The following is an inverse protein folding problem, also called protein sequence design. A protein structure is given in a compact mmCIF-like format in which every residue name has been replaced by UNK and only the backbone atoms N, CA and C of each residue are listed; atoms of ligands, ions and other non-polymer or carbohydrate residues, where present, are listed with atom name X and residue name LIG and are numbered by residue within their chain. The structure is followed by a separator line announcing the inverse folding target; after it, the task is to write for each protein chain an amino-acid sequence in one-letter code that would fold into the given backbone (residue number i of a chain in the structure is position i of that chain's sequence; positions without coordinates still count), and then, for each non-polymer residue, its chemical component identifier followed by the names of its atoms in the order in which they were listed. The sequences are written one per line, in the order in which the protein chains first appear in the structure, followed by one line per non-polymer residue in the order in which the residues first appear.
data_IF_389296989100
#
_entry.id   IF_389296989100
#
_cell.length_a   1.000
_cell.length_b   1.000
_cell.length_c   1.000
_cell.angle_alpha   90.00
_cell.angle_beta   90.00
_cell.angle_gamma   90.00
#
_symmetry.space_group_name_H-M   'P 1'
#
loop_
_entity.id
_entity.type
_entity.pdbx_description
1 polymer ?
#
# COMPACT_ATOMS: atom_id res chain seq x y z
N UNK A 1 -13.70 -20.18 -3.73
CA UNK A 1 -12.71 -19.62 -4.62
C UNK A 1 -13.55 -18.83 -5.90
N UNK A 2 -13.76 -17.75 -6.38
CA UNK A 2 -13.94 -17.23 -7.49
C UNK A 2 -12.86 -17.67 -8.31
N UNK A 3 -12.97 -18.57 -9.49
CA UNK A 3 -12.09 -18.59 -10.60
C UNK A 3 -12.39 -17.15 -11.11
N UNK A 4 -10.67 -16.65 -11.38
CA UNK A 4 -10.85 -15.68 -12.33
C UNK A 4 -11.65 -15.98 -13.93
N UNK A 5 -12.08 -14.77 -14.52
CA UNK A 5 -12.51 -15.22 -15.81
C UNK A 5 -11.41 -15.13 -16.76
N UNK A 6 -11.74 -16.31 -17.97
CA UNK A 6 -10.83 -17.12 -18.46
C UNK A 6 -10.03 -15.83 -19.46
N UNK A 7 -10.81 -14.57 -19.65
CA UNK A 7 -10.65 -13.81 -20.27
C UNK A 7 -9.39 -12.67 -19.53
N UNK A 8 -8.94 -12.87 -18.29
CA UNK A 8 -8.19 -12.31 -17.00
C UNK A 8 -6.71 -12.99 -17.61
N UNK A 9 -7.29 -14.58 -17.17
CA UNK A 9 -6.09 -15.32 -17.57
C UNK A 9 -5.41 -15.54 -18.71
N UNK A 10 -6.59 -14.84 -19.53
CA UNK A 10 -5.27 -14.77 -21.00
C UNK A 10 -4.94 -13.70 -21.53
N UNK A 11 -5.81 -12.54 -20.78
CA UNK A 11 -4.66 -11.60 -20.63
C UNK A 11 -3.06 -11.56 -19.77
N UNK A 12 -3.32 -12.09 -18.97
CA UNK A 12 -2.26 -12.42 -17.87
C UNK A 12 -1.45 -12.90 -18.72
N UNK A 13 -1.56 -13.55 -19.72
CA UNK A 13 -0.96 -14.43 -20.40
C UNK A 13 0.03 -13.64 -21.24
N UNK A 14 -0.94 -12.16 -22.07
CA UNK A 14 0.25 -11.89 -22.71
C UNK A 14 1.05 -10.71 -21.88
N UNK A 15 0.74 -10.36 -21.40
CA UNK A 15 1.51 -9.73 -20.10
C UNK A 15 2.86 -10.40 -19.41
N UNK A 16 2.65 -11.75 -19.63
CA UNK A 16 4.17 -12.64 -19.08
C UNK A 16 4.78 -12.62 -20.10
N UNK A 17 4.24 -12.94 -21.68
CA UNK A 17 5.26 -13.17 -22.76
C UNK A 17 5.54 -12.15 -23.48
N UNK A 18 4.49 -10.73 -23.02
CA UNK A 18 5.43 -9.50 -23.54
C UNK A 18 6.28 -8.58 -22.52
N UNK A 19 6.09 -8.59 -21.36
CA UNK A 19 6.73 -8.14 -20.56
C UNK A 19 7.91 -9.09 -19.63
N UNK A 20 7.89 -10.43 -19.34
CA UNK A 20 9.02 -11.28 -19.16
C UNK A 20 9.37 -11.16 -17.59
N UNK A 21 10.15 -11.34 -17.06
CA UNK A 21 10.77 -10.60 -15.89
C UNK A 21 10.43 -9.46 -15.43
N UNK A 22 10.06 -8.14 -16.41
CA UNK A 22 10.09 -7.00 -15.77
C UNK A 22 8.51 -6.78 -15.30
N UNK A 23 7.87 -7.73 -15.42
CA UNK A 23 6.15 -7.90 -14.62
C UNK A 23 6.42 -8.92 -13.85
N UNK A 24 6.60 -9.02 -12.62
CA UNK A 24 6.22 -10.13 -11.77
C UNK A 24 4.90 -10.49 -11.16
N UNK A 25 4.14 -11.42 -11.44
CA UNK A 25 2.67 -11.32 -11.31
C UNK A 25 2.87 -11.80 -9.34
N UNK A 26 1.80 -11.21 -8.71
CA UNK A 26 1.15 -10.94 -7.40
C UNK A 26 0.07 -12.00 -7.47
N UNK A 27 -0.24 -12.94 -6.47
CA UNK A 27 -1.29 -13.51 -6.30
C UNK A 27 -2.40 -12.70 -5.87
N UNK A 28 -3.71 -11.96 -6.07
CA UNK A 28 -4.65 -11.36 -5.56
C UNK A 28 -5.98 -12.75 -5.61
N UNK A 29 -6.34 -12.32 -4.05
CA UNK A 29 -7.65 -13.41 -3.34
C UNK A 29 -8.84 -12.20 -4.35
N UNK A 30 -8.96 -11.07 -4.45
CA UNK A 30 -9.83 -10.56 -5.19
C UNK A 30 -10.21 -10.40 -6.57
N UNK A 31 -9.67 -11.48 -7.13
CA UNK A 31 -9.78 -11.22 -8.74
C UNK A 31 -9.06 -10.34 -10.02
N UNK A 32 -8.48 -9.82 -9.19
CA UNK A 32 -7.57 -8.84 -10.25
C UNK A 32 -6.38 -8.93 -10.24
N UNK A 33 -5.88 -8.16 -11.42
CA UNK A 33 -3.88 -8.48 -11.90
C UNK A 33 -3.43 -7.51 -11.58
N UNK A 34 -2.68 -8.13 -10.39
CA UNK A 34 -1.30 -7.38 -9.99
C UNK A 34 -0.33 -8.03 -10.16
N UNK A 35 1.00 -6.85 -10.49
CA UNK A 35 1.95 -7.02 -11.09
C UNK A 35 3.09 -6.46 -10.09
N UNK A 36 4.55 -6.63 -9.57
CA UNK A 36 5.32 -6.15 -9.50
C UNK A 36 6.08 -5.76 -10.30
N UNK A 37 6.70 -4.37 -10.22
CA UNK A 37 7.66 -3.77 -10.87
C UNK A 37 8.91 -2.91 -10.46
N UNK A 38 10.21 -3.26 -10.50
CA UNK A 38 11.17 -3.01 -10.10
C UNK A 38 11.38 -1.10 -10.66
N UNK A 39 12.26 -0.50 -9.99
CA UNK A 39 12.51 1.03 -9.74
C UNK A 39 12.43 1.26 -11.33
N UNK A 40 13.45 0.74 -11.80
CA UNK A 40 14.49 1.05 -12.72
C UNK A 40 13.28 0.69 -14.12
N UNK A 41 12.39 -0.12 -14.24
CA UNK A 41 11.94 -0.46 -15.22
C UNK A 41 10.23 -0.01 -15.26
N UNK A 42 10.10 0.97 -14.12
CA UNK A 42 8.70 1.89 -14.14
C UNK A 42 8.32 2.30 -15.61
N UNK A 43 9.28 3.62 -15.69
CA UNK A 43 8.68 4.49 -16.66
C UNK A 43 8.74 3.48 -18.06
N UNK A 44 9.64 2.41 -18.45
CA UNK A 44 9.61 1.60 -19.44
C UNK A 44 8.33 0.65 -19.90
N UNK A 45 7.84 0.07 -18.95
CA UNK A 45 6.54 -1.06 -18.86
C UNK A 45 5.48 0.42 -18.63
N UNK A 46 5.67 1.25 -17.81
CA UNK A 46 4.44 1.89 -17.85
C UNK A 46 3.62 2.82 -19.18
N UNK A 47 4.69 3.12 -20.04
CA UNK A 47 4.99 3.15 -21.67
C UNK A 47 4.53 2.42 -22.93
N UNK A 48 4.64 1.56 -22.26
CA UNK A 48 4.50 0.09 -23.07
C UNK A 48 3.28 -0.36 -22.78
N UNK A 49 2.98 -0.81 -21.39
CA UNK A 49 1.72 -0.51 -21.16
C UNK A 49 0.04 0.75 -21.64
N UNK A 50 0.52 1.81 -21.50
CA UNK A 50 0.30 2.55 -22.36
C UNK A 50 -0.21 2.62 -23.93
N UNK A 51 1.21 2.19 -24.97
CA UNK A 51 0.96 2.39 -26.29
C UNK A 51 0.89 1.21 -27.11
N UNK A 52 1.04 -0.01 -26.13
CA UNK A 52 0.95 -1.27 -27.16
C UNK A 52 -0.65 -1.59 -27.30
N UNK A 53 -0.97 -1.76 -28.72
CA UNK A 53 -2.80 -2.29 -28.97
C UNK A 53 -2.80 -3.10 -28.67
N UNK A 54 -2.23 -4.24 -27.88
CA UNK A 54 -3.25 -4.90 -26.90
C UNK A 54 -3.87 -5.03 -25.70
N UNK A 55 -2.68 -3.61 -24.86
CA UNK A 55 -3.14 -3.02 -23.51
C UNK A 55 -3.58 -1.97 -23.22
N UNK A 56 -3.09 -0.82 -24.26
CA UNK A 56 -4.08 0.81 -24.20
C UNK A 56 -4.46 1.04 -23.05
N UNK A 57 -3.57 1.15 -21.85
CA UNK A 57 -4.09 1.60 -20.94
C UNK A 57 -3.93 3.16 -20.69
N UNK A 58 -5.42 3.48 -21.16
CA UNK A 58 -5.43 5.29 -21.56
C UNK A 58 -5.49 5.82 -20.76
N UNK A 59 -5.75 5.65 -19.16
CA UNK A 59 -5.89 6.35 -17.95
C UNK A 59 -5.34 5.02 -16.89
N UNK A 60 -4.60 6.39 -15.84
CA UNK A 60 -4.11 6.30 -15.23
C UNK A 60 -5.32 7.20 -13.87
N UNK A 61 -6.22 5.43 -13.17
CA UNK A 61 -7.25 5.60 -12.33
C UNK A 61 -6.69 6.42 -11.18
N UNK A 62 -5.78 5.58 -10.51
CA UNK A 62 -5.44 6.25 -9.25
C UNK A 62 -3.45 6.00 -9.12
N UNK A 63 -3.22 6.60 -8.36
CA UNK A 63 -1.38 6.19 -8.37
C UNK A 63 -1.69 6.62 -6.34
N UNK A 64 -1.22 5.63 -5.72
CA UNK A 64 -0.91 5.40 -4.14
C UNK A 64 -0.09 5.24 -3.46
N UNK A 65 0.68 5.88 -2.33
CA UNK A 65 2.02 5.78 -1.55
C UNK A 65 1.40 4.65 -0.55
N UNK A 66 2.60 3.96 -0.12
CA UNK A 66 1.94 2.72 0.72
C UNK A 66 3.48 2.75 1.55
N UNK A 67 3.26 2.77 2.74
CA UNK A 67 3.92 2.16 3.89
C UNK A 67 4.35 0.94 4.54
N UNK A 68 5.05 0.14 4.30
CA UNK A 68 4.67 -1.39 4.48
C UNK A 68 5.90 -1.46 6.43
N UNK A 69 6.40 -0.66 6.79
CA UNK A 69 6.79 -0.56 7.72
C UNK A 69 6.32 -2.14 9.09
N UNK A 70 5.01 -1.79 9.28
CA UNK A 70 4.13 -2.61 10.47
C UNK A 70 3.85 -3.97 9.45
N UNK A 71 3.72 -3.71 8.26
CA UNK A 71 2.73 -4.79 7.57
C UNK A 71 3.27 -6.07 7.80
N UNK A 72 2.51 -7.04 8.49
CA UNK A 72 3.07 -8.71 8.18
C UNK A 72 3.68 -8.59 10.28
N UNK A 73 3.19 -7.47 10.68
CA UNK A 73 4.11 -7.61 12.14
C UNK A 73 2.61 -7.70 13.03
N UNK A 74 1.60 -7.21 13.10
CA UNK A 74 0.29 -7.24 13.71
C UNK A 74 0.37 -8.04 14.67
N UNK A 75 0.22 -7.68 16.18
CA UNK A 75 -0.10 -7.66 17.02
C UNK A 75 -0.96 -8.97 17.34
N UNK A 76 -1.81 -9.19 16.61
CA UNK A 76 -2.82 -10.08 16.40
C UNK A 76 -2.54 -10.92 15.72
N UNK A 77 -2.29 -12.16 15.95
CA UNK A 77 -3.05 -13.30 15.08
C UNK A 77 -4.52 -13.82 15.81
N UNK A 78 -5.13 -13.43 14.82
CA UNK A 78 -6.45 -13.87 14.68
C UNK A 78 -6.86 -15.07 13.90
N UNK A 79 -6.54 -16.44 14.88
CA UNK A 79 -5.91 -17.77 13.78
C UNK A 79 -7.52 -18.07 13.67
N UNK A 80 -8.36 -17.70 13.88
CA UNK A 80 -10.06 -17.92 13.95
C UNK A 80 -10.80 -16.44 13.81
N UNK A 81 -11.64 -17.09 13.07
CA UNK A 81 -12.45 -15.49 13.15
C UNK A 81 -13.93 -16.64 13.92
N UNK A 82 -14.68 -16.85 14.84
CA UNK A 82 -15.69 -17.69 15.38
C UNK A 82 -16.70 -16.90 14.93
N UNK A 83 -17.47 -17.92 14.03
CA UNK A 83 -18.97 -17.59 13.14
C UNK A 83 -19.71 -16.53 13.49
N UNK A 84 -19.99 -15.92 14.78
CA UNK A 84 -20.77 -15.17 15.60
C UNK A 84 -19.46 -14.05 16.02
N UNK A 85 -18.33 -13.78 15.61
CA UNK A 85 -17.41 -12.65 16.15
C UNK A 85 -17.33 -11.79 14.66
N UNK A 86 -17.16 -10.39 15.15
CA UNK A 86 -17.25 -9.20 14.20
C UNK A 86 -15.89 -9.09 13.18
N UNK A 87 -16.09 -10.47 12.07
CA UNK A 87 -14.72 -10.27 11.09
C UNK A 87 -15.02 -9.08 10.43
N UNK A 88 -13.88 -8.19 10.41
CA UNK A 88 -13.65 -7.09 9.63
C UNK A 88 -13.69 -7.18 8.20
N UNK A 89 -14.44 -8.15 7.60
CA UNK A 89 -14.28 -8.77 6.20
C UNK A 89 -13.02 -9.06 5.72
N UNK A 90 -12.43 -9.36 6.42
CA UNK A 90 -10.76 -10.55 6.35
C UNK A 90 -11.01 -12.24 6.02
N UNK A 91 -11.23 -12.47 4.84
CA UNK A 91 -10.94 -13.65 4.56
C UNK A 91 -10.21 -14.27 5.44
N UNK A 92 -9.89 -15.48 6.09
CA UNK A 92 -9.19 -16.17 6.72
C UNK A 92 -8.58 -16.82 5.53
N UNK A 93 -7.15 -16.79 5.51
CA UNK A 93 -6.09 -17.59 4.73
C UNK A 93 -7.03 -19.10 5.29
N UNK A 94 -6.42 -19.87 3.46
CA UNK A 94 -6.44 -21.47 4.13
C UNK A 94 -5.45 -21.92 4.81
N UNK A 95 -5.84 -23.08 5.96
CA UNK A 95 -5.43 -23.50 7.17
C UNK A 95 -3.95 -24.34 5.84
N UNK A 96 -3.30 -23.73 6.44
CA UNK A 96 -1.71 -23.68 5.77
C UNK A 96 -1.12 -22.55 4.98
N UNK A 97 -1.82 -21.97 4.69
CA UNK A 97 -1.06 -20.57 4.11
C UNK A 97 -0.24 -20.07 5.17
N UNK A 98 1.02 -19.62 5.19
CA UNK A 98 1.94 -19.49 5.91
C UNK A 98 1.26 -17.75 6.40
N UNK A 99 1.20 -17.89 8.12
CA UNK A 99 0.26 -16.65 8.79
C UNK A 99 1.04 -15.48 7.76
N UNK A 100 0.49 -14.37 7.02
CA UNK A 100 1.36 -13.80 5.96
C UNK A 100 2.66 -13.19 6.30
N UNK A 101 3.40 -13.57 6.51
CA UNK A 101 4.75 -13.09 6.64
C UNK A 101 4.88 -12.88 5.02
N UNK A 102 4.15 -11.52 4.55
CA UNK A 102 4.47 -11.01 3.46
C UNK A 102 5.91 -10.73 3.03
N UNK A 103 6.10 -11.61 2.09
CA UNK A 103 7.46 -11.32 1.27
C UNK A 103 8.44 -10.18 1.38
N UNK A 104 7.71 -9.26 2.01
CA UNK A 104 8.08 -7.94 2.08
C UNK A 104 8.75 -7.51 3.02
N UNK A 105 9.44 -8.29 3.95
CA UNK A 105 10.57 -8.41 4.72
C UNK A 105 12.14 -8.43 4.52
N UNK A 106 12.02 -8.77 2.78
CA UNK A 106 13.19 -8.29 1.68
C UNK A 106 13.85 -6.66 2.76
N UNK A 107 15.06 -7.03 3.21
CA UNK A 107 15.88 -5.92 3.76
C UNK A 107 15.65 -4.72 2.73
N UNK A 108 15.00 -3.52 2.85
CA UNK A 108 14.96 -2.67 2.13
C UNK A 108 13.52 -2.03 1.61
N UNK A 109 12.82 -3.08 1.41
CA UNK A 109 11.43 -3.08 0.54
C UNK A 109 10.43 -2.66 1.99
N UNK A 110 10.78 -0.84 1.90
CA UNK A 110 9.60 -0.16 3.25
C UNK A 110 8.49 0.56 2.17
N UNK A 111 8.78 1.24 0.91
CA UNK A 111 8.00 1.98 0.54
C UNK A 111 7.72 1.31 -1.23
N UNK A 112 6.30 1.54 -1.41
CA UNK A 112 5.59 1.34 -2.58
C UNK A 112 5.18 2.29 -3.05
N UNK A 113 4.27 2.25 -4.46
CA UNK A 113 3.85 2.96 -5.05
C UNK A 113 3.09 1.89 -5.66
N UNK A 114 1.21 1.84 -6.05
CA UNK A 114 0.49 1.74 -6.56
C UNK A 114 -0.27 2.30 -7.59
N UNK A 115 -0.34 1.62 -8.71
CA UNK A 115 -0.93 2.25 -10.35
C UNK A 115 -2.25 1.61 -10.69
N UNK A 116 -3.40 2.14 -10.28
CA UNK A 116 -4.23 1.66 -10.95
C UNK A 116 -5.08 2.33 -12.26
N UNK A 117 -4.30 1.09 -13.26
CA UNK A 117 -4.55 1.41 -14.67
C UNK A 117 -5.61 1.11 -15.23
N UNK A 118 -6.34 1.96 -15.81
CA UNK A 118 -7.60 1.27 -17.13
C UNK A 118 -7.32 1.25 -18.39
N UNK A 119 -7.55 0.15 -19.08
CA UNK A 119 -7.95 0.14 -20.44
C UNK A 119 -9.54 0.49 -20.96
N UNK A 120 -9.90 1.92 -21.16
CA UNK A 120 -11.24 1.72 -22.09
C UNK A 120 -12.05 1.04 -23.01
N UNK A 121 -10.65 0.88 -24.08
CA UNK A 121 -10.73 0.12 -25.39
C UNK A 121 -10.98 -1.10 -24.45
N UNK A 122 -10.20 -2.18 -24.08
CA UNK A 122 -10.32 -3.40 -23.76
C UNK A 122 -11.52 -3.11 -22.33
N UNK A 123 -11.66 -2.88 -21.80
CA UNK A 123 -12.98 -2.55 -20.81
C UNK A 123 -12.02 -4.02 -19.61
N UNK A 124 -10.61 -3.46 -19.46
CA UNK A 124 -9.22 -4.11 -18.57
C UNK A 124 -8.88 -3.39 -17.46
N UNK A 125 -8.68 -4.00 -16.31
CA UNK A 125 -7.86 -3.25 -15.03
C UNK A 125 -6.67 -4.12 -14.80
N UNK A 126 -5.66 -3.34 -14.56
CA UNK A 126 -4.26 -3.68 -14.00
C UNK A 126 -3.94 -3.09 -12.70
N UNK A 127 -3.26 -3.81 -11.52
CA UNK A 127 -2.67 -2.69 -10.79
C UNK A 127 -1.20 -3.15 -10.92
N UNK A 128 -0.41 -2.11 -10.80
CA UNK A 128 1.02 -1.55 -10.61
C UNK A 128 1.50 -1.89 -9.01
N UNK A 129 2.53 -2.53 -8.58
CA UNK A 129 3.05 -1.90 -7.25
C UNK A 129 4.67 -1.95 -7.90
N UNK A 130 5.04 -0.71 -8.02
CA UNK A 130 6.61 -0.87 -7.59
C UNK A 130 6.75 -0.54 -6.34
N UNK A 131 8.02 -0.73 -5.97
CA UNK A 131 9.21 -0.58 -4.85
C UNK A 131 9.79 0.62 -5.31
N UNK A 132 10.22 1.36 -4.28
CA UNK A 132 10.69 2.68 -4.37
C UNK A 132 12.28 2.04 -4.24
N UNK A 133 12.92 2.68 -5.07
CA UNK A 133 14.29 2.72 -4.70
C UNK A 133 14.91 3.29 -3.21
N UNK A 134 15.95 2.97 -2.27
CA UNK A 134 16.29 3.42 -1.00
C UNK A 134 15.14 3.49 -0.23
N UNK A 135 15.03 3.98 1.29
CA UNK A 135 14.54 4.34 2.32
C UNK A 135 14.23 5.40 2.52
N UNK A 136 15.16 6.57 2.76
CA UNK A 136 15.37 7.73 3.02
C UNK A 136 16.58 8.18 2.10
N UNK A 137 15.70 9.32 1.52
CA UNK A 137 14.27 9.28 0.61
C UNK A 137 13.90 8.45 -0.33
N UNK A 138 12.81 7.79 -0.33
CA UNK A 138 12.21 6.69 -1.59
C UNK A 138 12.31 7.44 -2.54
N UNK A 139 12.57 7.07 -3.57
CA UNK A 139 12.81 7.26 -4.88
C UNK A 139 12.23 6.57 -5.99
N UNK A 140 11.82 7.01 -6.65
CA UNK A 140 10.75 6.65 -8.22
C UNK A 140 10.83 7.50 -9.32
N UNK A 141 10.98 7.02 -10.75
CA UNK A 141 10.73 7.71 -11.74
C UNK A 141 9.23 8.61 -11.75
N UNK A 142 8.92 10.07 -12.31
CA UNK A 142 7.82 9.84 -12.56
C UNK A 142 7.26 9.90 -13.97
N UNK A 143 5.80 9.57 -13.62
CA UNK A 143 4.88 8.72 -14.99
C UNK A 143 4.59 9.77 -15.45
N UNK A 144 4.73 10.86 -15.51
CA UNK A 144 3.58 12.23 -15.88
C UNK A 144 3.98 12.20 -17.17
N UNK A 145 4.84 11.76 -18.06
CA UNK A 145 5.34 11.64 -19.02
C UNK A 145 4.64 10.90 -19.93
N UNK A 146 4.15 9.76 -19.34
CA UNK A 146 3.38 8.81 -19.51
C UNK A 146 1.61 8.96 -19.70
N UNK A 147 1.47 9.71 -18.10
CA UNK A 147 -0.31 10.17 -18.12
C UNK A 147 -0.41 11.33 -17.35
N UNK A 148 -0.66 12.37 -18.01
CA UNK A 148 -0.50 14.18 -16.82
C UNK A 148 -1.55 13.79 -15.20
N UNK A 149 -2.61 12.53 -15.33
CA UNK A 149 -3.00 12.79 -14.33
C UNK A 149 -2.16 12.21 -13.04
N UNK A 150 -0.70 11.72 -13.57
CA UNK A 150 0.23 11.43 -12.51
C UNK A 150 0.69 13.02 -11.56
N UNK A 151 0.58 13.81 -12.20
CA UNK A 151 1.33 15.30 -11.70
C UNK A 151 0.19 15.21 -10.00
N UNK A 152 -0.67 15.36 -10.04
CA UNK A 152 -1.93 15.51 -8.21
C UNK A 152 -1.39 14.32 -7.57
N UNK A 153 -1.23 13.23 -8.07
CA UNK A 153 -0.96 11.88 -7.34
C UNK A 153 -0.17 11.27 -6.81
N UNK A 154 1.00 11.75 -8.02
CA UNK A 154 2.92 11.94 -7.51
C UNK A 154 2.83 13.05 -5.63
N UNK A 155 1.97 14.31 -6.81
CA UNK A 155 2.09 15.41 -5.41
C UNK A 155 1.75 14.78 -4.33
N UNK A 156 0.76 14.38 -4.17
CA UNK A 156 -0.05 13.89 -2.84
C UNK A 156 1.16 12.93 -2.25
N UNK A 157 1.63 11.58 -3.39
CA UNK A 157 2.14 10.06 -2.39
C UNK A 157 3.40 11.05 -2.12
N UNK A 158 4.06 12.03 -2.10
CA UNK A 158 5.13 12.99 -1.69
C UNK A 158 5.17 13.69 -0.47
N UNK A 159 3.81 14.47 -0.57
CA UNK A 159 3.42 15.16 0.70
C UNK A 159 3.26 14.05 1.93
N UNK A 160 2.30 12.93 1.46
CA UNK A 160 1.64 12.44 2.40
C UNK A 160 2.85 10.89 3.60
N UNK A 161 3.65 10.89 1.99
CA UNK A 161 4.90 9.61 2.26
C UNK A 161 6.18 9.75 1.95
N UNK A 162 6.65 11.18 1.59
CA UNK A 162 7.77 11.67 0.73
C UNK A 162 8.60 11.16 0.55
N UNK A 163 7.68 10.44 -0.98
CA UNK A 163 8.36 9.92 -1.82
C UNK A 163 8.59 10.88 -3.07
N UNK A 164 10.15 10.39 -3.34
CA UNK A 164 10.59 11.56 -4.38
C UNK A 164 10.77 11.19 -5.74
N UNK A 165 9.60 11.52 -7.06
CA UNK A 165 9.71 11.43 -8.27
C UNK A 165 10.20 12.57 -9.09
N UNK A 166 11.30 11.29 -9.54
CA UNK A 166 12.46 11.93 -10.78
C UNK A 166 11.82 12.55 -11.73
N UNK A 167 12.01 13.68 -12.40
CA UNK A 167 11.26 14.21 -13.67
C UNK A 167 10.12 14.75 -13.65
N UNK A 168 9.39 14.74 -12.16
CA UNK A 168 8.29 15.19 -12.14
C UNK A 168 8.62 17.07 -12.12
N UNK A 169 7.73 17.59 -12.99
CA UNK A 169 8.00 18.92 -13.07
C UNK A 169 7.70 19.94 -12.18
N UNK A 170 6.55 19.97 -10.74
CA UNK A 170 6.37 20.69 -9.90
C UNK A 170 6.06 19.70 -9.16
N UNK A 171 7.08 19.25 -8.26
CA UNK A 171 7.38 17.92 -7.01
C UNK A 171 6.74 19.29 -5.55
N UNK A 172 6.20 19.12 -5.38
CA UNK A 172 5.69 20.41 -3.78
C UNK A 172 4.11 19.58 -3.21
N UNK A 173 4.20 19.75 -1.93
CA UNK A 173 3.56 19.39 -1.43
C UNK A 173 1.68 20.19 -1.24
N UNK A 174 0.66 19.62 -1.60
CA UNK A 174 -0.81 19.77 -1.67
C UNK A 174 -1.82 19.72 -0.90
N UNK A 175 -1.45 18.80 0.20
CA UNK A 175 -2.50 18.33 1.07
C UNK A 175 -2.17 19.03 2.60
N UNK A 176 -0.71 19.16 3.10
CA UNK A 176 -0.53 19.87 4.04
C UNK A 176 -0.58 20.86 4.12
N UNK A 177 -0.48 21.63 5.35
CA UNK A 177 0.21 22.96 5.62
C UNK A 177 1.53 23.51 5.26
N UNK A 178 1.81 24.80 4.86
CA UNK A 178 3.49 25.26 4.19
C UNK A 178 3.92 25.10 5.33
N UNK A 179 3.47 25.25 6.75
CA UNK A 179 4.54 25.01 7.57
C UNK A 179 4.71 23.51 7.96
N UNK A 180 4.02 22.90 7.78
CA UNK A 180 4.25 20.94 8.50
C UNK A 180 5.47 20.34 7.73
N UNK A 181 5.72 19.94 9.07
CA UNK A 181 7.14 18.94 8.81
C UNK A 181 6.79 17.54 9.34
N UNK A 182 7.43 16.96 7.88
CA UNK A 182 7.21 15.23 7.95
C UNK A 182 6.17 14.81 7.13
N UNK A 183 5.63 13.62 7.09
CA UNK A 183 4.78 12.92 6.11
C UNK A 183 3.58 12.18 7.09
N UNK A 184 2.36 12.54 7.66
CA UNK A 184 1.75 12.03 8.29
C UNK A 184 1.33 10.61 8.07
N UNK A 185 0.96 10.34 6.53
CA UNK A 185 0.71 8.82 6.30
C UNK A 185 2.01 7.73 6.55
N UNK A 186 3.22 7.93 7.06
CA UNK A 186 4.44 7.31 7.38
C UNK A 186 3.50 6.66 8.82
N UNK A 187 3.85 5.00 9.04
CA UNK A 187 3.49 4.32 10.14
C UNK A 187 4.41 4.71 11.20
N UNK A 188 5.32 5.50 11.04
CA UNK A 188 6.34 6.06 12.28
C UNK A 188 5.88 7.65 12.88
N UNK A 189 5.02 8.32 11.94
CA UNK A 189 4.70 9.11 11.92
C UNK A 189 3.35 9.13 13.14
N UNK A 190 3.12 10.26 14.06
CA UNK A 190 2.71 9.80 15.25
C UNK A 190 0.96 10.14 15.27
N UNK A 191 -0.26 9.56 15.54
CA UNK A 191 -1.44 9.71 14.63
C UNK A 191 -2.02 11.46 15.26
N UNK A 192 -0.97 11.54 16.55
CA UNK A 192 -1.93 12.68 17.16
C UNK A 192 -0.74 14.00 16.77
N UNK A 193 0.29 13.94 15.84
CA UNK A 193 1.21 14.97 15.00
C UNK A 193 2.12 15.57 16.52
N UNK A 194 2.98 15.98 16.13
CA UNK A 194 3.61 16.90 16.53
C UNK A 194 3.81 18.50 17.10
N UNK A 195 2.47 19.16 16.25
CA UNK A 195 2.43 20.36 16.33
C UNK A 195 0.70 20.29 16.26
N UNK A 196 0.06 21.33 16.73
CA UNK A 196 -0.96 21.69 16.95
C UNK A 196 -1.37 23.49 16.67
N UNK A 197 -2.40 23.66 16.31
CA UNK A 197 -2.78 25.21 15.35
C UNK A 197 -3.91 25.61 16.37
N UNK A 198 -3.59 26.62 17.03
CA UNK A 198 -4.88 27.34 17.64
C UNK A 198 -5.01 28.74 17.36
N UNK A 199 -6.08 29.33 17.48
CA UNK A 199 -6.14 30.77 17.77
C UNK A 199 -6.24 31.28 18.85
N UNK A 200 -4.88 32.12 19.21
CA UNK A 200 -4.69 33.31 19.83
C UNK A 200 -5.64 34.67 20.06
N UNK A 201 -6.64 34.26 20.78
CA UNK A 201 -7.54 35.73 20.50
C UNK A 201 -6.90 37.37 21.00
N UNK A 202 -5.84 36.56 22.15
CA UNK A 202 -5.16 37.94 22.71
C UNK A 202 -3.95 38.51 21.24
N UNK A 203 -3.35 37.68 20.72
CA UNK A 203 -2.48 38.01 19.79
C UNK A 203 -3.06 38.24 18.37
N UNK A 204 -4.71 38.16 18.08
CA UNK A 204 -5.53 38.29 16.96
C UNK A 204 -4.67 37.44 16.07
N UNK A 205 -3.67 35.84 16.17
CA UNK A 205 -3.36 35.38 15.41
C UNK A 205 -3.79 33.72 15.16
N UNK A 206 -3.36 33.34 14.47
CA UNK A 206 -2.94 31.85 14.52
C UNK A 206 -1.71 31.53 15.68
N UNK A 207 -1.24 30.88 16.56
CA UNK A 207 -0.40 29.98 16.82
C UNK A 207 0.26 28.33 16.68
N UNK A 208 1.19 28.55 16.40
CA UNK A 208 1.69 26.47 16.65
C UNK A 208 2.16 26.35 18.12
N UNK A 209 1.63 25.84 18.39
CA UNK A 209 2.28 24.94 19.90
C UNK A 209 2.26 23.38 19.85
N UNK A 210 3.22 23.14 20.59
CA UNK A 210 3.69 21.30 20.71
C UNK A 210 2.27 21.01 20.92
N UNK A 211 1.67 19.65 20.87
CA UNK A 211 0.50 19.12 20.59
C UNK A 211 0.55 18.63 22.23
N UNK A 212 -0.88 19.08 22.60
CA UNK A 212 -1.23 18.67 24.06
C UNK A 212 -2.59 17.61 23.80
N UNK A 213 -2.44 16.96 22.92
CA UNK A 213 -3.64 16.28 22.93
C UNK A 213 -3.54 14.70 23.59
N UNK A 214 -4.34 14.70 24.66
CA UNK A 214 -4.28 12.47 25.40
C UNK A 214 -4.67 11.94 24.46
N UNK A 215 -3.87 10.77 23.36
CA UNK A 215 -4.75 9.80 23.32
C UNK A 215 -6.07 9.28 23.98
N UNK A 216 -7.01 9.23 23.32
CA UNK A 216 -8.17 8.24 23.69
C UNK A 216 -8.29 7.09 23.22
N UNK A 217 -7.97 6.18 23.60
CA UNK A 217 -8.24 4.64 23.35
C UNK A 217 -9.23 3.74 23.66
N UNK A 218 -10.42 4.19 22.67
CA UNK A 218 -11.61 3.92 22.70
C UNK A 218 -11.70 2.34 23.10
N UNK A 219 -11.03 1.87 22.60
CA UNK A 219 -11.00 0.32 23.10
C UNK A 219 -9.61 -0.21 23.58
N UNK A 220 -9.02 -0.17 25.31
CA UNK A 220 -7.99 -1.23 25.39
C UNK A 220 -7.91 -2.23 24.92
N UNK A 221 -6.32 -1.82 24.63
CA UNK A 221 -5.80 -3.18 24.50
C UNK A 221 -5.50 -4.45 25.32
N UNK A 222 -6.52 -5.11 25.64
CA UNK A 222 -7.16 -6.38 26.54
C UNK A 222 -6.28 -7.45 26.09
N UNK A 223 -5.11 -7.42 26.06
CA UNK A 223 -4.21 -9.24 26.05
C UNK A 223 -4.87 -9.97 26.51
N UNK A 224 -6.14 -10.60 26.10
CA UNK A 224 -6.36 -11.79 26.76
C UNK A 224 -5.96 -13.19 26.85
N UNK A 225 -4.70 -13.61 27.81
CA UNK A 225 -4.45 -14.71 27.84
C UNK A 225 -5.86 -15.53 28.96
N UNK A 226 -6.71 -15.97 28.41
CA UNK A 226 -7.55 -16.91 28.23
C UNK A 226 -7.37 -17.99 27.94
N UNK A 227 -7.74 -19.42 28.47
CA UNK A 227 -6.89 -20.74 28.18
C UNK A 227 -8.27 -20.69 26.84
N UNK A 228 -9.07 -20.09 26.17
CA UNK A 228 -9.36 -20.08 25.20
C UNK A 228 -8.19 -19.87 23.89
N UNK A 229 -7.05 -18.93 23.90
CA UNK A 229 -6.48 -18.56 23.06
C UNK A 229 -4.78 -19.02 23.36
N UNK A 230 -5.11 -20.10 24.41
CA UNK A 230 -4.12 -20.77 24.56
C UNK A 230 -3.47 -21.75 23.61
N UNK A 231 -3.00 -22.07 23.03
CA UNK A 231 -2.57 -23.54 22.20
C UNK A 231 -2.88 -24.72 22.90
N UNK A 232 -3.89 -25.22 22.78
CA UNK A 232 -3.99 -26.66 23.77
C UNK A 232 -2.75 -27.26 23.17
N UNK A 233 -2.19 -27.59 24.37
CA UNK A 233 -1.09 -28.49 24.57
C UNK A 233 -1.81 -30.01 24.41
N UNK A 234 -1.62 -30.48 22.76
CA UNK A 234 -1.94 -31.64 22.16
C UNK A 234 -1.04 -32.50 23.67
N UNK A 235 -1.57 -33.28 24.34
CA UNK A 235 -1.79 -34.46 25.13
C UNK A 235 -0.34 -35.27 24.65
N UNK A 236 0.86 -34.79 25.29
CA UNK A 236 2.04 -35.61 24.96
C UNK A 236 1.61 -36.70 25.79
N UNK A 237 0.38 -37.46 25.89
CA UNK A 237 0.93 -38.69 26.44
C UNK A 237 -0.27 -40.23 25.71
N UNK A 238 0.12 -40.24 24.63
CA UNK A 238 -0.21 -41.79 24.81
C UNK A 238 1.31 -42.54 23.49
N UNK A 239 2.41 -42.76 23.97
CA UNK A 239 2.97 -44.19 23.68
C UNK A 239 3.90 -44.47 25.12
N UNK A 240 3.22 -45.24 26.01
CA UNK A 240 4.29 -45.92 26.56
C UNK A 240 3.40 -47.16 26.05
#
# INVERSE_FOLDING_TARGET
MRTMSQALEQFAGILTTRFGSRLARVPSCCGELTYEVEAEHLLEVCGELRDDPECRFEQLVDLAGVDYLEYGNAEWTTNEATGSGFSRGRATPPAGAPAGRAATAEVGRRFAVVYHLLSVTHNRRVRLRAWCAGVEPPLLDSVTAVWQSADWYEREAFDLFGVLFRGHPDLRRILTDYGFVGHPFRKDFPLIGNVEVRYDPAKGRVVYEPVAIEPRTLVPRVIRQDARHAPQAKDAADHG
#
